data_IF_934030148191
#
_entry.id   IF_934030148191
#
_cell.length_a   1.000
_cell.length_b   1.000
_cell.length_c   1.000
_cell.angle_alpha   90.00
_cell.angle_beta   90.00
_cell.angle_gamma   90.00
#
_symmetry.space_group_name_H-M   'P 1'
#
loop_
_entity.id
_entity.type
_entity.pdbx_description
1 polymer ?
#
# COMPACT_ATOMS: atom_id res chain seq x y z
N UNK A 1 -14.96 -28.70 -10.05
CA UNK A 1 -15.18 -27.50 -9.95
C UNK A 1 -15.23 -26.96 -8.83
N UNK A 2 -13.59 -25.95 -8.80
CA UNK A 2 -13.33 -25.38 -7.60
C UNK A 2 -13.15 -24.11 -7.97
N UNK A 3 -12.70 -23.50 -9.23
CA UNK A 3 -12.78 -22.12 -9.57
C UNK A 3 -13.81 -21.16 -9.77
N UNK A 4 -15.59 -21.22 -9.32
CA UNK A 4 -16.70 -20.73 -9.54
C UNK A 4 -16.97 -20.34 -8.30
N UNK A 5 -16.15 -20.77 -7.00
CA UNK A 5 -16.30 -19.96 -6.18
C UNK A 5 -15.00 -19.20 -5.35
N UNK A 6 -14.20 -18.95 -5.63
CA UNK A 6 -12.96 -18.31 -5.69
C UNK A 6 -13.22 -16.79 -6.16
N UNK A 7 -12.45 -15.59 -5.92
CA UNK A 7 -12.81 -14.63 -5.93
C UNK A 7 -11.69 -14.38 -7.35
N UNK A 8 -12.04 -13.66 -8.38
CA UNK A 8 -11.33 -13.60 -9.52
C UNK A 8 -10.30 -13.09 -9.38
N UNK A 9 -9.48 -11.84 -8.78
CA UNK A 9 -8.44 -11.72 -8.48
C UNK A 9 -7.28 -12.85 -7.90
N UNK A 10 -8.35 -13.52 -6.85
CA UNK A 10 -7.33 -15.16 -6.35
C UNK A 10 -6.79 -15.79 -7.08
N UNK A 11 -8.18 -16.19 -7.54
CA UNK A 11 -8.05 -16.77 -9.64
C UNK A 11 -6.78 -16.43 -10.25
N UNK A 12 -7.04 -15.59 -10.71
CA UNK A 12 -5.73 -14.49 -11.31
C UNK A 12 -4.27 -14.81 -11.13
N UNK A 13 -4.11 -14.20 -10.08
CA UNK A 13 -3.26 -14.27 -8.84
C UNK A 13 -2.33 -15.84 -8.94
N UNK A 14 -3.21 -17.00 -8.62
CA UNK A 14 -3.08 -18.26 -8.25
C UNK A 14 -1.99 -18.81 -10.02
N UNK A 15 -2.03 -18.31 -10.69
CA UNK A 15 -1.69 -18.45 -11.51
C UNK A 15 -0.14 -17.39 -12.62
N UNK A 16 -0.97 -15.83 -12.03
CA UNK A 16 -0.03 -14.81 -12.81
C UNK A 16 1.52 -15.05 -11.62
N UNK A 17 1.14 -15.27 -10.16
CA UNK A 17 1.83 -14.29 -9.18
C UNK A 17 3.31 -16.03 -8.85
N UNK A 18 3.21 -16.56 -9.26
CA UNK A 18 4.70 -17.43 -9.54
C UNK A 18 5.38 -16.84 -10.51
N UNK A 19 5.16 -16.17 -11.18
CA UNK A 19 5.77 -15.20 -12.47
C UNK A 19 6.33 -14.19 -11.32
N UNK A 20 6.18 -13.75 -10.46
CA UNK A 20 6.44 -12.50 -10.07
C UNK A 20 7.76 -12.90 -8.75
N UNK A 21 8.57 -12.57 -9.25
CA UNK A 21 9.71 -12.89 -8.15
C UNK A 21 10.42 -11.52 -7.42
N UNK A 22 10.31 -12.33 -5.85
CA UNK A 22 10.73 -11.06 -5.13
C UNK A 22 12.59 -11.03 -5.21
N UNK A 23 12.80 -9.94 -5.81
CA UNK A 23 14.07 -9.46 -5.91
C UNK A 23 14.91 -8.21 -4.31
N UNK A 24 15.93 -8.50 -4.25
CA UNK A 24 16.73 -7.46 -3.39
C UNK A 24 17.45 -6.52 -3.91
N UNK A 25 17.84 -5.46 -3.95
CA UNK A 25 18.25 -4.61 -4.45
C UNK A 25 20.04 -5.05 -4.98
N UNK A 26 20.44 -6.01 -4.15
CA UNK A 26 21.45 -6.55 -4.50
C UNK A 26 21.45 -7.60 -5.38
N UNK A 27 20.40 -7.74 -5.97
CA UNK A 27 19.69 -8.85 -6.82
C UNK A 27 19.78 -10.25 -6.30
N UNK A 28 19.63 -10.72 -5.07
CA UNK A 28 19.47 -11.74 -4.44
C UNK A 28 17.45 -12.00 -4.07
N UNK A 29 17.27 -13.15 -4.65
CA UNK A 29 15.81 -13.41 -4.58
C UNK A 29 15.54 -14.18 -3.16
N UNK A 30 14.50 -13.75 -2.65
CA UNK A 30 13.80 -14.24 -1.83
C UNK A 30 12.35 -15.04 -2.49
N UNK A 31 12.63 -15.28 -3.41
CA UNK A 31 10.80 -16.32 -3.80
C UNK A 31 10.30 -15.72 -4.31
N UNK A 32 8.74 -16.04 -4.83
CA UNK A 32 7.94 -15.86 -5.35
C UNK A 32 6.81 -14.93 -4.90
N UNK A 33 5.98 -14.24 -5.76
CA UNK A 33 4.86 -14.09 -4.82
C UNK A 33 3.67 -15.08 -5.44
N UNK A 34 3.75 -16.19 -5.18
CA UNK A 34 2.64 -17.19 -5.04
C UNK A 34 1.80 -17.14 -4.05
N UNK A 35 0.52 -17.31 -4.57
CA UNK A 35 -0.45 -18.40 -3.62
C UNK A 35 -1.01 -19.11 -3.91
N UNK A 36 -1.57 -19.74 -2.91
CA UNK A 36 -1.71 -21.41 -2.58
C UNK A 36 -3.03 -21.38 -2.54
N UNK A 37 -4.04 -22.89 -2.50
CA UNK A 37 -5.05 -23.03 -2.22
C UNK A 37 -5.10 -24.54 -1.98
N UNK A 38 -5.46 -24.44 -0.61
CA UNK A 38 -5.77 -25.81 -0.21
C UNK A 38 -7.07 -26.22 -0.71
N UNK A 39 -7.48 -27.27 -1.37
CA UNK A 39 -8.92 -27.68 -1.74
C UNK A 39 -9.54 -28.64 -0.62
N UNK A 40 -9.06 -28.96 0.54
CA UNK A 40 -9.34 -29.66 1.77
C UNK A 40 -10.40 -28.74 2.76
N UNK A 41 -9.32 -27.39 2.78
CA UNK A 41 -9.78 -26.58 3.68
C UNK A 41 -10.50 -25.36 2.80
N UNK A 42 -10.09 -25.38 1.74
CA UNK A 42 -10.65 -24.14 1.20
C UNK A 42 -9.83 -23.00 1.61
N UNK A 43 -9.11 -23.24 2.02
CA UNK A 43 -7.89 -21.99 2.67
C UNK A 43 -6.69 -21.53 1.35
N UNK A 44 -6.87 -20.14 1.33
CA UNK A 44 -5.99 -19.31 0.51
C UNK A 44 -4.65 -18.97 1.35
N UNK A 45 -3.10 -19.26 1.04
CA UNK A 45 -1.94 -19.08 1.33
C UNK A 45 -1.17 -18.08 0.66
N UNK A 46 -0.20 -17.42 1.28
CA UNK A 46 0.76 -16.53 0.33
C UNK A 46 2.02 -16.39 0.80
N UNK A 47 2.79 -16.76 -0.25
CA UNK A 47 4.15 -16.46 -0.26
C UNK A 47 4.61 -17.97 0.12
N UNK A 48 4.05 -18.68 0.94
CA UNK A 48 4.39 -20.25 1.35
C UNK A 48 3.14 -21.09 1.30
N UNK A 49 3.17 -22.26 1.33
CA UNK A 49 2.38 -23.38 1.50
C UNK A 49 2.14 -23.91 2.55
N UNK A 50 2.21 -22.56 3.77
CA UNK A 50 2.03 -22.90 5.10
C UNK A 50 0.65 -22.11 5.84
N UNK A 51 0.36 -22.89 6.33
CA UNK A 51 -1.02 -22.10 7.48
C UNK A 51 -0.96 -21.06 8.27
N UNK A 52 0.61 -21.06 8.74
CA UNK A 52 0.35 -19.34 9.27
C UNK A 52 0.85 -18.50 7.86
N UNK A 53 0.63 -18.30 7.12
CA UNK A 53 0.45 -17.85 6.12
C UNK A 53 -0.86 -17.90 5.41
N UNK A 54 -1.59 -18.24 5.76
CA UNK A 54 -3.39 -17.97 5.25
C UNK A 54 -3.55 -16.71 5.50
N UNK A 55 -4.63 -16.93 4.51
CA UNK A 55 -5.21 -15.25 4.46
C UNK A 55 -6.59 -15.34 4.98
N UNK A 56 -6.98 -14.27 5.43
CA UNK A 56 -8.38 -13.83 5.39
C UNK A 56 -9.64 -13.21 4.29
N UNK A 57 -9.74 -14.19 4.31
CA UNK A 57 -10.96 -13.49 2.56
C UNK A 57 -11.85 -12.72 3.11
N UNK A 58 -12.38 -11.44 2.62
CA UNK A 58 -14.02 -11.10 4.04
C UNK A 58 -13.60 -11.36 5.17
N UNK A 59 -12.82 -11.03 5.77
CA UNK A 59 -12.74 -11.12 7.39
C UNK A 59 -13.93 -10.24 7.79
N UNK A 60 -14.11 -10.58 9.01
CA UNK A 60 -15.53 -9.13 9.81
C UNK A 60 -14.57 -8.34 10.20
N UNK A 61 -15.21 -7.20 9.42
CA UNK A 61 -14.40 -5.77 9.37
C UNK A 61 -14.74 -5.64 10.51
N UNK A 62 -13.70 -4.47 10.99
CA UNK A 62 -13.66 -3.88 12.71
C UNK A 62 -15.08 -3.02 12.82
N UNK A 63 -16.08 -2.81 13.71
CA UNK A 63 -17.00 -2.05 14.33
C UNK A 63 -16.71 -0.98 15.67
N UNK A 64 -15.75 -1.69 16.28
CA UNK A 64 -15.25 -0.93 17.34
C UNK A 64 -14.77 0.24 16.97
N UNK A 65 -14.44 1.13 17.30
CA UNK A 65 -13.90 2.59 16.86
C UNK A 65 -14.76 3.33 15.87
N UNK A 66 -15.16 4.35 15.60
CA UNK A 66 -16.18 4.89 14.63
C UNK A 66 -14.83 4.99 13.44
N UNK A 67 -14.48 4.13 12.75
CA UNK A 67 -13.44 4.51 11.64
C UNK A 67 -13.99 6.06 11.15
N UNK A 68 -12.37 6.74 10.63
CA UNK A 68 -12.69 8.00 10.20
C UNK A 68 -13.67 7.78 8.80
N UNK A 69 -13.92 7.26 8.42
CA UNK A 69 -14.97 7.24 7.49
C UNK A 69 -16.27 6.40 7.26
N UNK A 70 -16.82 6.75 9.03
CA UNK A 70 -17.88 6.31 9.62
C UNK A 70 -18.74 5.16 9.39
N UNK A 71 -19.06 3.94 8.27
CA UNK A 71 -18.86 2.83 7.82
C UNK A 71 -17.85 2.41 7.06
N UNK A 72 -16.53 1.48 7.64
CA UNK A 72 -15.53 1.22 7.18
C UNK A 72 -15.34 1.00 5.73
N UNK A 73 -14.94 2.02 5.06
CA UNK A 73 -14.91 2.20 3.31
C UNK A 73 -15.11 0.55 2.62
N UNK A 74 -13.70 -0.01 3.05
CA UNK A 74 -13.82 -1.72 2.48
C UNK A 74 -15.26 -1.86 2.03
N UNK A 75 -16.42 -1.77 3.37
CA UNK A 75 -17.50 -2.54 3.44
C UNK A 75 -18.57 -1.91 1.99
N UNK A 76 -18.35 -0.18 2.10
CA UNK A 76 -19.30 0.28 1.06
C UNK A 76 -18.83 -0.12 -0.31
N UNK A 77 -17.14 -0.08 -0.57
CA UNK A 77 -16.87 -0.83 -1.80
C UNK A 77 -16.55 -1.98 -2.07
N UNK A 78 -17.38 -3.05 -1.12
CA UNK A 78 -16.25 -4.44 -1.37
C UNK A 78 -16.58 -4.66 -2.81
N UNK A 79 -16.24 -5.34 -3.27
CA UNK A 79 -16.44 -6.03 -4.76
C UNK A 79 -16.32 -7.77 -4.59
N UNK A 80 -17.01 -8.67 -4.82
CA UNK A 80 -17.36 -9.76 -5.00
C UNK A 80 -15.83 -10.51 -5.15
N UNK A 81 -15.46 -9.80 -6.53
CA UNK A 81 -14.00 -10.73 -7.18
C UNK A 81 -13.18 -10.46 -6.56
N UNK A 82 -12.89 -9.34 -5.66
CA UNK A 82 -11.33 -8.72 -5.11
C UNK A 82 -12.26 -8.60 -3.54
N UNK A 83 -12.70 -8.88 -2.49
CA UNK A 83 -12.51 -9.30 -1.88
C UNK A 83 -11.51 -8.53 -0.78
N UNK A 84 -11.66 -7.77 0.61
CA UNK A 84 -10.88 -7.34 1.70
C UNK A 84 -10.07 -8.42 2.11
N UNK A 85 -9.16 -8.18 2.29
CA UNK A 85 -8.33 -8.99 2.91
C UNK A 85 -7.44 -9.23 4.31
N UNK A 86 -7.43 -9.86 5.58
CA UNK A 86 -6.48 -10.06 6.53
C UNK A 86 -5.56 -10.57 6.38
N UNK A 87 -4.37 -10.38 7.14
CA UNK A 87 -3.29 -11.18 6.88
C UNK A 87 -2.34 -10.45 8.19
N UNK A 88 -1.24 -11.66 9.01
CA UNK A 88 -0.59 -11.37 9.65
C UNK A 88 1.11 -11.47 8.76
N UNK A 89 0.94 -11.91 7.64
CA UNK A 89 2.15 -12.30 7.12
C UNK A 89 2.95 -10.51 6.68
N UNK A 90 4.35 -10.34 6.97
CA UNK A 90 5.17 -9.51 7.24
C UNK A 90 6.21 -9.86 6.28
N UNK A 91 7.09 -8.89 6.10
CA UNK A 91 8.71 -8.81 5.43
C UNK A 91 9.96 -8.58 6.86
N UNK A 92 10.48 -9.24 6.87
CA UNK A 92 10.98 -8.76 8.05
C UNK A 92 12.42 -8.61 7.64
N UNK A 93 12.91 -7.68 7.55
CA UNK A 93 14.00 -7.19 6.78
C UNK A 93 15.28 -7.10 7.94
N UNK A 94 15.06 -7.62 8.64
CA UNK A 94 16.68 -7.90 9.35
C UNK A 94 17.31 -8.76 9.10
N UNK A 95 18.51 -9.00 9.84
CA UNK A 95 19.84 -9.72 9.45
C UNK A 95 19.55 -10.82 7.75
N UNK A 96 19.16 -11.23 7.33
CA UNK A 96 18.91 -11.96 5.99
C UNK A 96 17.66 -12.03 5.61
N UNK A 97 16.79 -11.04 5.95
CA UNK A 97 15.54 -10.75 5.20
C UNK A 97 14.42 -12.41 4.87
N UNK A 98 13.75 -11.82 5.56
CA UNK A 98 12.41 -13.25 5.38
C UNK A 98 11.25 -12.93 5.72
N UNK A 99 10.02 -13.49 4.90
CA UNK A 99 8.75 -13.24 5.13
C UNK A 99 8.25 -14.23 6.26
N UNK A 100 7.82 -13.46 7.17
CA UNK A 100 7.39 -14.29 8.30
C UNK A 100 6.13 -14.55 8.68
N UNK A 101 5.33 -14.82 9.17
CA UNK A 101 4.02 -15.27 9.67
C UNK A 101 3.97 -14.86 11.18
N UNK A 102 2.27 -14.21 11.87
CA UNK A 102 2.29 -13.88 13.36
C UNK A 102 2.93 -12.18 13.16
N UNK A 103 3.27 -11.49 12.61
CA UNK A 103 3.51 -10.18 12.46
C UNK A 103 2.14 -8.98 12.87
N UNK A 104 2.22 -7.92 12.79
CA UNK A 104 0.90 -7.06 13.09
C UNK A 104 -0.43 -7.92 12.31
N UNK A 105 -1.37 -7.57 12.46
CA UNK A 105 -2.50 -8.06 11.91
C UNK A 105 -3.03 -6.45 10.73
N UNK A 106 -3.15 -6.69 9.67
CA UNK A 106 -3.17 -6.01 8.54
C UNK A 106 -4.48 -6.08 8.13
N UNK A 107 -5.61 -5.31 7.85
CA UNK A 107 -6.68 -5.57 6.55
C UNK A 107 -6.19 -5.02 5.38
N UNK A 108 -6.33 -5.18 4.35
CA UNK A 108 -6.44 -4.83 2.99
C UNK A 108 -7.73 -4.46 2.68
N UNK A 109 -8.09 -3.37 1.66
CA UNK A 109 -9.67 -2.95 1.57
C UNK A 109 -9.88 -4.12 0.33
N UNK A 110 -8.69 -4.79 -0.39
CA UNK A 110 -9.09 -6.13 -1.42
C UNK A 110 -7.26 -6.51 -1.31
N UNK A 111 -8.01 -7.77 -2.29
CA UNK A 111 -6.95 -8.46 -2.50
C UNK A 111 -5.95 -8.22 -3.59
N UNK A 112 -6.36 -6.88 -4.06
CA UNK A 112 -5.57 -6.26 -5.39
C UNK A 112 -4.48 -5.36 -4.44
N UNK A 113 -5.25 -4.30 -3.22
CA UNK A 113 -4.46 -3.96 -2.76
C UNK A 113 -3.41 -4.62 -1.72
N UNK A 114 -3.73 -5.73 -0.95
CA UNK A 114 -2.36 -6.77 -0.11
C UNK A 114 -1.31 -6.91 -1.07
N UNK A 115 -2.14 -7.49 -2.44
CA UNK A 115 -0.90 -7.64 -3.57
C UNK A 115 0.11 -6.81 -4.06
N UNK A 116 -0.42 -5.74 -3.74
CA UNK A 116 0.86 -4.01 -4.33
C UNK A 116 1.14 -3.98 -2.65
N UNK A 117 0.49 -4.53 -1.61
CA UNK A 117 1.52 -4.01 -0.35
C UNK A 117 2.28 -5.03 0.14
N UNK A 118 2.44 -6.27 -0.08
CA UNK A 118 3.17 -7.08 -0.14
C UNK A 118 4.60 -6.65 -0.79
N UNK A 119 4.15 -6.50 -2.41
CA UNK A 119 5.32 -5.91 -3.63
C UNK A 119 6.18 -4.98 -2.63
N UNK A 120 5.25 -3.68 -2.41
CA UNK A 120 5.93 -3.07 -1.79
C UNK A 120 6.50 -2.88 -1.10
N UNK A 121 5.86 -3.67 -0.01
CA UNK A 121 6.89 -3.85 1.37
C UNK A 121 7.77 -4.32 1.56
N UNK A 122 7.77 -5.58 0.21
CA UNK A 122 9.33 -5.96 -0.06
C UNK A 122 10.21 -5.41 -0.29
N UNK A 123 9.95 -4.78 -1.87
CA UNK A 123 10.79 -3.95 -2.17
C UNK A 123 11.56 -2.66 -1.05
N UNK A 124 10.47 -1.73 -0.49
CA UNK A 124 11.01 -0.86 0.46
C UNK A 124 11.81 -1.50 1.79
N UNK A 125 12.07 -2.76 2.34
CA UNK A 125 12.45 -3.48 2.86
C UNK A 125 13.61 -4.26 2.14
N UNK A 126 13.80 -4.42 0.90
CA UNK A 126 14.93 -5.54 0.49
C UNK A 126 16.26 -4.58 0.24
N UNK A 127 16.17 -3.70 0.82
CA UNK A 127 17.62 -2.85 1.02
C UNK A 127 17.95 -1.33 0.12
N UNK A 128 16.72 -1.13 -0.56
CA UNK A 128 17.06 0.11 -1.46
C UNK A 128 16.49 0.86 -0.44
N UNK A 129 17.40 2.60 -0.84
CA UNK A 129 17.55 3.39 -0.13
C UNK A 129 16.37 4.10 -0.58
N UNK A 130 15.36 4.50 0.15
CA UNK A 130 14.01 5.27 0.16
C UNK A 130 13.97 6.73 0.41
N UNK A 131 14.30 7.63 -0.78
CA UNK A 131 13.64 9.14 0.01
C UNK A 131 12.59 9.45 0.18
N UNK A 132 12.36 10.51 1.25
CA UNK A 132 10.93 10.62 1.72
C UNK A 132 11.30 12.31 2.06
N UNK A 133 9.89 12.51 1.50
CA UNK A 133 9.64 14.45 2.35
C UNK A 133 8.34 14.02 2.78
N UNK A 134 8.08 14.89 3.72
CA UNK A 134 6.69 14.30 4.79
C UNK A 134 6.13 15.69 5.36
N UNK A 135 4.48 16.05 5.70
CA UNK A 135 4.49 16.74 6.30
C UNK A 135 2.95 16.41 7.00
N UNK A 136 2.77 17.25 8.12
CA UNK A 136 1.36 16.78 8.50
C UNK A 136 0.05 18.03 8.16
N UNK A 137 -0.95 17.32 7.83
CA UNK A 137 -1.84 18.45 7.05
C UNK A 137 -3.35 18.16 8.12
N UNK A 138 -3.96 19.05 7.89
CA UNK A 138 -5.14 19.16 8.68
C UNK A 138 -5.98 18.74 7.39
N UNK A 139 -7.05 17.54 7.81
CA UNK A 139 -7.94 16.58 6.73
C UNK A 139 -8.57 17.62 6.07
N UNK A 140 -9.51 18.70 7.15
CA UNK A 140 -10.37 20.08 6.68
C UNK A 140 -10.01 21.20 5.97
N UNK A 141 -8.26 20.94 5.58
CA UNK A 141 -8.03 22.43 5.33
C UNK A 141 -7.91 22.02 3.39
N UNK A 142 -7.58 23.44 2.77
CA UNK A 142 -8.26 23.68 1.40
C UNK A 142 -9.55 23.74 0.92
N UNK A 143 -10.77 23.56 1.80
CA UNK A 143 -12.18 23.01 1.77
C UNK A 143 -12.06 21.57 1.40
N UNK A 144 -11.24 21.17 2.66
CA UNK A 144 -11.88 19.56 2.88
C UNK A 144 -11.24 18.81 1.63
N UNK A 145 -10.50 19.06 0.83
CA UNK A 145 -9.96 18.33 -0.35
C UNK A 145 -9.28 16.63 0.19
N UNK A 146 -8.86 16.92 1.19
CA UNK A 146 -8.09 15.51 1.82
C UNK A 146 -8.92 14.78 2.42
N UNK A 147 -10.14 15.55 2.92
CA UNK A 147 -11.06 14.41 3.31
C UNK A 147 -12.27 13.71 2.23
N UNK A 148 -12.35 15.02 1.51
CA UNK A 148 -12.85 13.96 0.41
C UNK A 148 -12.31 12.96 -0.72
N UNK A 149 -10.75 13.37 -0.42
CA UNK A 149 -10.03 12.47 -1.13
C UNK A 149 -10.18 10.38 0.15
N UNK A 150 -9.86 10.79 1.53
CA UNK A 150 -10.10 10.03 1.89
C UNK A 150 -11.37 9.26 2.39
N UNK A 151 -12.59 9.60 1.57
CA UNK A 151 -13.80 9.59 1.93
C UNK A 151 -14.33 8.78 0.69
N UNK A 152 -13.24 8.71 -0.37
CA UNK A 152 -13.31 8.08 -1.87
C UNK A 152 -13.27 6.73 -1.41
N UNK A 153 -13.82 6.17 -2.67
CA UNK A 153 -13.55 4.36 -2.44
C UNK A 153 -11.95 4.25 -2.31
N UNK A 154 -11.30 3.60 -1.42
CA UNK A 154 -10.47 3.21 -1.18
C UNK A 154 -9.31 2.62 -2.57
N UNK A 155 -10.01 2.19 -3.29
CA UNK A 155 -9.73 1.19 -4.93
C UNK A 155 -9.81 2.72 -5.74
N UNK A 156 -9.87 3.93 -5.88
CA UNK A 156 -10.04 4.99 -6.77
C UNK A 156 -8.44 5.25 -6.50
N UNK A 157 -7.54 5.22 -7.14
CA UNK A 157 -6.32 6.06 -7.15
C UNK A 157 -6.42 7.35 -7.83
N UNK A 158 -5.50 8.31 -7.45
CA UNK A 158 -4.99 9.59 -7.48
C UNK A 158 -4.83 9.07 -9.44
N UNK A 159 -5.46 10.82 -10.21
CA UNK A 159 -5.42 10.95 -11.30
C UNK A 159 -3.60 10.20 -11.87
N UNK A 160 -3.24 9.61 -12.61
CA UNK A 160 -2.31 9.34 -13.12
C UNK A 160 -1.26 8.30 -12.60
N UNK A 161 -1.60 7.69 -10.90
CA UNK A 161 -1.28 6.88 -10.53
C UNK A 161 -1.63 5.49 -11.26
N UNK A 162 -0.38 4.16 -11.03
CA UNK A 162 -0.51 3.00 -11.29
C UNK A 162 -1.37 2.20 -10.67
N UNK A 163 -0.95 2.49 -9.37
CA UNK A 163 -1.67 1.72 -8.55
C UNK A 163 -2.29 2.50 -6.98
N UNK A 164 -2.68 1.54 -6.36
CA UNK A 164 -3.64 2.46 -5.13
C UNK A 164 -3.71 0.83 -3.92
N UNK A 165 -3.13 0.96 -2.69
CA UNK A 165 -3.68 0.34 -2.18
C UNK A 165 -3.85 1.06 -0.52
N UNK A 166 -5.00 0.23 0.22
CA UNK A 166 -5.17 0.69 0.88
C UNK A 166 -5.33 -0.21 2.93
N UNK A 167 -4.77 -0.24 3.35
CA UNK A 167 -4.75 -0.87 4.80
C UNK A 167 -5.24 -0.20 5.87
N UNK A 168 -6.01 -1.11 6.88
CA UNK A 168 -5.59 -0.79 8.10
C UNK A 168 -4.93 -1.94 8.97
N UNK A 169 -3.99 -1.11 9.93
CA UNK A 169 -3.03 -1.78 10.89
C UNK A 169 -3.66 -2.02 11.78
N UNK A 170 -2.40 -2.88 12.66
CA UNK A 170 -2.33 -2.99 14.01
C UNK A 170 -3.28 -1.35 14.82
N UNK A 171 -3.84 -1.57 16.01
CA UNK A 171 -4.33 -0.19 16.41
C UNK A 171 -5.38 0.63 15.64
N UNK A 172 -6.00 0.85 14.43
CA UNK A 172 -6.81 1.46 13.88
C UNK A 172 -5.46 2.70 12.87
N UNK A 173 -4.81 2.35 12.89
CA UNK A 173 -3.88 3.28 11.76
C UNK A 173 -4.43 2.91 10.62
N UNK A 174 -4.95 3.78 9.95
CA UNK A 174 -5.34 3.65 8.18
C UNK A 174 -4.47 3.90 7.16
N UNK A 175 -3.87 3.59 6.24
CA UNK A 175 -2.81 3.87 5.42
C UNK A 175 -3.66 3.87 4.01
N UNK A 176 -2.92 4.63 3.16
CA UNK A 176 -3.79 4.54 1.73
C UNK A 176 -2.11 5.04 1.03
N UNK A 177 -2.18 4.17 0.23
CA UNK A 177 -0.50 4.97 -0.92
C UNK A 177 -0.89 4.63 -2.10
N UNK A 178 -0.52 6.06 -2.77
CA UNK A 178 -0.71 5.58 -4.73
C UNK A 178 0.61 6.14 -5.20
N UNK A 179 0.87 4.82 -5.69
CA UNK A 179 2.29 4.72 -6.42
C UNK A 179 1.78 5.44 -7.70
N UNK A 180 2.73 6.19 -8.04
CA UNK A 180 3.49 7.28 -9.27
C UNK A 180 3.73 6.36 -10.18
N UNK A 181 4.44 5.52 -9.82
CA UNK A 181 5.39 4.53 -11.19
C UNK A 181 5.07 3.31 -10.64
N UNK A 182 5.15 2.33 -11.80
CA UNK A 182 4.71 0.73 -11.96
C UNK A 182 6.49 0.44 -11.63
N UNK A 183 5.62 -0.83 -11.08
CA UNK A 183 7.22 -1.55 -10.88
C UNK A 183 8.12 -2.43 -11.35
N UNK A 184 7.93 -1.66 -12.75
CA UNK A 184 9.26 -2.12 -13.81
C UNK A 184 9.59 -1.00 -14.36
N UNK A 185 9.18 0.07 -13.57
CA UNK A 185 9.96 1.89 -14.15
C UNK A 185 11.10 1.73 -13.24
N UNK A 186 12.14 2.38 -13.76
CA UNK A 186 13.69 2.53 -13.63
C UNK A 186 13.44 2.58 -11.73
N UNK A 187 12.00 3.77 -11.32
CA UNK A 187 11.96 3.84 -9.33
C UNK A 187 11.25 3.79 -9.10
N UNK A 188 11.31 3.43 -7.81
CA UNK A 188 9.75 3.50 -7.64
C UNK A 188 9.38 4.81 -6.96
N UNK A 189 8.06 5.75 -7.15
CA UNK A 189 7.81 6.67 -6.31
C UNK A 189 6.20 6.34 -6.07
N UNK A 190 5.87 7.21 -4.85
CA UNK A 190 4.43 6.76 -4.09
C UNK A 190 4.19 7.99 -3.04
N UNK A 191 2.99 7.98 -2.85
CA UNK A 191 2.39 9.05 -2.13
C UNK A 191 1.88 8.41 -0.83
N UNK A 192 1.91 8.53 -0.22
CA UNK A 192 1.51 7.75 1.28
C UNK A 192 0.28 8.70 2.23
N UNK A 193 -0.42 8.27 2.48
CA UNK A 193 -1.01 8.93 3.13
C UNK A 193 -1.76 7.91 4.66
N UNK A 194 -1.22 8.93 5.70
CA UNK A 194 -1.24 7.77 6.96
C UNK A 194 -1.98 8.97 8.02
N UNK A 195 -3.16 7.39 8.72
CA UNK A 195 -3.88 8.16 9.77
C UNK A 195 -3.91 7.94 10.98
N UNK A 196 -3.67 8.65 12.01
CA UNK A 196 -3.76 7.76 13.16
C UNK A 196 -4.76 7.35 13.84
N UNK A 197 -4.59 6.94 15.04
CA UNK A 197 -5.84 6.14 15.95
C UNK A 197 -6.78 7.37 16.16
N UNK A 198 -5.58 7.81 17.24
CA UNK A 198 -5.88 9.13 18.28
C UNK A 198 -6.25 10.79 17.38
N UNK A 199 -5.64 11.10 16.47
CA UNK A 199 -5.97 12.20 15.67
C UNK A 199 -6.14 11.78 14.15
N UNK A 200 -7.42 11.88 14.12
CA UNK A 200 -7.99 11.60 12.48
C UNK A 200 -8.20 12.84 12.08
N UNK A 201 -8.04 14.48 12.57
CA UNK A 201 -7.73 15.15 11.81
C UNK A 201 -6.71 15.95 10.86
N UNK A 202 -5.29 15.02 11.64
CA UNK A 202 -4.10 15.01 10.99
C UNK A 202 -4.16 13.89 9.97
N UNK A 203 -3.57 14.21 8.80
CA UNK A 203 -3.25 13.50 7.93
C UNK A 203 -1.55 13.87 7.51
N UNK A 204 -0.87 12.70 8.22
CA UNK A 204 0.98 12.31 8.07
C UNK A 204 0.92 12.10 6.56
N UNK A 205 1.17 12.83 5.55
CA UNK A 205 1.43 13.37 4.30
C UNK A 205 2.82 12.65 3.74
N UNK A 206 3.48 11.73 3.08
CA UNK A 206 4.64 11.67 2.65
C UNK A 206 4.18 11.39 1.02
N UNK A 207 5.88 11.69 0.70
CA UNK A 207 6.26 11.69 -0.92
C UNK A 207 7.66 10.71 -0.79
N UNK A 208 7.34 8.85 -0.84
CA UNK A 208 8.95 8.76 -1.25
C UNK A 208 9.40 7.92 -2.05
N UNK A 209 10.00 7.89 -2.84
CA UNK A 209 10.95 8.04 -3.97
C UNK A 209 12.36 6.81 -3.53
N UNK A 210 12.92 5.89 -5.01
CA UNK A 210 13.85 5.58 -4.45
C UNK A 210 14.46 6.26 -6.34
N UNK A 211 14.42 7.19 -6.84
CA UNK A 211 15.01 7.99 -7.52
C UNK A 211 15.92 8.24 -7.23
N UNK A 212 17.36 8.24 -8.06
CA UNK A 212 18.86 8.52 -7.93
C UNK A 212 18.76 10.38 -7.65
N UNK A 213 19.35 10.83 -6.73
CA UNK A 213 19.42 12.26 -6.45
C UNK A 213 20.01 12.55 -7.36
N UNK A 214 19.66 14.39 -8.17
CA UNK A 214 20.89 15.19 -8.78
C UNK A 214 21.25 16.44 -8.01
N UNK A 215 22.23 16.84 -7.56
CA UNK A 215 22.58 18.07 -7.28
C UNK A 215 23.17 17.90 -6.01
N UNK A 216 23.06 19.11 -5.43
CA UNK A 216 23.86 19.05 -3.84
C UNK A 216 22.94 17.62 -3.05
N UNK A 217 23.28 17.35 -1.90
CA UNK A 217 22.82 16.73 -1.10
C UNK A 217 21.96 17.65 0.00
N UNK A 218 22.08 19.05 0.07
CA UNK A 218 21.71 19.66 1.09
C UNK A 218 20.27 20.63 -0.26
N UNK A 219 20.00 20.61 -1.13
CA UNK A 219 19.36 21.01 -2.00
C UNK A 219 17.42 20.36 -1.69
N UNK A 220 16.61 20.97 -1.72
CA UNK A 220 15.48 20.58 -1.41
C UNK A 220 14.80 19.58 -2.34
N UNK A 221 14.25 18.57 -1.94
CA UNK A 221 13.58 17.71 -2.29
C UNK A 221 13.13 17.73 -3.77
N UNK A 222 12.06 18.61 -3.97
CA UNK A 222 12.19 18.44 -5.43
C UNK A 222 12.76 19.21 -6.55
N UNK A 223 14.30 19.35 -6.02
CA UNK A 223 15.23 19.49 -6.77
C UNK A 223 15.97 18.44 -7.12
N UNK A 224 16.19 17.55 -6.05
CA UNK A 224 17.03 16.53 -5.93
C UNK A 224 16.42 15.35 -7.04
N UNK A 225 14.95 15.21 -6.58
CA UNK A 225 14.10 13.60 -7.06
C UNK A 225 12.60 14.66 -8.20
N UNK A 226 13.48 15.15 -9.26
CA UNK A 226 12.92 15.83 -10.41
C UNK A 226 11.36 15.20 -11.27
N UNK A 227 11.50 13.89 -10.97
CA UNK A 227 10.76 13.25 -11.53
C UNK A 227 9.99 12.75 -10.63
N UNK A 228 10.07 12.54 -9.01
CA UNK A 228 8.93 12.14 -8.33
C UNK A 228 7.89 13.33 -8.06
N UNK A 229 8.88 14.15 -8.28
CA UNK A 229 8.31 15.68 -7.69
C UNK A 229 7.27 16.12 -8.62
N UNK A 230 7.82 15.99 -9.75
CA UNK A 230 6.88 16.55 -11.19
C UNK A 230 5.80 15.35 -11.10
N UNK A 231 5.87 14.12 -11.18
CA UNK A 231 4.39 12.98 -10.82
C UNK A 231 4.24 13.27 -9.56
N UNK A 232 4.36 13.76 -8.84
CA UNK A 232 3.24 14.11 -7.62
C UNK A 232 2.48 15.36 -7.52
N UNK A 233 3.25 16.24 -8.38
CA UNK A 233 2.74 17.83 -8.53
C UNK A 233 1.45 17.33 -9.35
N UNK A 234 1.07 16.87 -10.44
CA UNK A 234 0.22 15.92 -11.64
C UNK A 234 -0.70 15.51 -11.18
N UNK A 235 -0.30 14.50 -9.94
CA UNK A 235 -1.56 13.45 -9.33
C UNK A 235 -2.14 14.17 -8.31
N UNK A 236 -1.52 14.72 -7.44
CA UNK A 236 -1.86 15.33 -5.76
C UNK A 236 -2.43 16.60 -6.34
N UNK A 237 -2.38 17.37 -7.37
CA UNK A 237 -2.61 18.57 -7.26
C UNK A 237 -2.31 19.60 -6.30
N UNK A 238 -3.13 20.15 -6.16
CA UNK A 238 -2.70 21.89 -4.50
C UNK A 238 -2.16 21.15 -3.95
N UNK A 239 -2.21 20.33 -2.87
CA UNK A 239 -1.44 19.36 -1.82
C UNK A 239 0.51 19.16 -2.72
N UNK A 240 0.57 18.80 -3.65
CA UNK A 240 1.63 18.79 -3.73
C UNK A 240 2.66 19.95 -3.36
N UNK A 241 2.24 21.18 -3.77
CA UNK A 241 2.24 22.65 -3.48
C UNK A 241 2.46 22.82 -1.92
N UNK A 242 2.27 22.15 -1.11
CA UNK A 242 2.28 22.08 0.27
C UNK A 242 3.19 21.10 0.43
N UNK A 243 3.35 19.85 0.25
CA UNK A 243 4.08 18.89 0.60
C UNK A 243 5.79 19.06 -0.15
N UNK A 244 5.71 19.78 -1.28
CA UNK A 244 6.71 20.21 -2.05
C UNK A 244 7.73 21.40 -1.86
N UNK A 245 7.27 22.47 -1.75
CA UNK A 245 7.37 23.48 -1.96
C UNK A 245 6.90 24.44 -0.83
N UNK A 246 6.60 23.68 0.47
CA UNK A 246 6.21 24.35 1.84
C UNK A 246 5.14 25.30 1.96
N UNK A 247 4.17 25.39 1.32
CA UNK A 247 3.15 26.34 1.27
C UNK A 247 2.33 26.32 2.12
N UNK A 248 2.03 27.45 3.01
CA UNK A 248 0.70 27.15 4.15
C UNK A 248 -0.41 26.36 3.55
N UNK A 249 -1.09 25.26 4.23
CA UNK A 249 -2.05 24.70 4.06
C UNK A 249 -3.50 25.70 4.09
#
# INVERSE_FOLDING_TARGET
MAYLSMPRVAAQWLIVGRHVVFCRADGQQDGTFELFHDPASNEIRAIRDEHEFALTLNPPLPTDHVHPFQQHPFQQHMKHDDPPVRSTIAYDAEEDGEWVAGGGEFTSASLSAFIVAMITRHYTSGGVDIHATEINIDRGARGGYLDGLLTRSPRTSLEGCTAVMTEEGPGGIACQVHLLTAFDDPFIASICLIIGPDDRQTVNVSLGTTEQPVGNPGDPFPVRYRRSAWLARRSFGPFALILLDGQTP
#
